data_IF_443268673275
#
_entry.id   IF_443268673275
#
_cell.length_a   1.000
_cell.length_b   1.000
_cell.length_c   1.000
_cell.angle_alpha   90.00
_cell.angle_beta   90.00
_cell.angle_gamma   90.00
#
_symmetry.space_group_name_H-M   'P 1'
#
loop_
_entity.id
_entity.type
_entity.pdbx_description
1 polymer ?
#
# COMPACT_ATOMS: atom_id res chain seq x y z
N UNK A 1 -14.88 -28.46 -24.25
CA UNK A 1 -14.80 -27.50 -23.42
C UNK A 1 -14.29 -26.49 -24.05
N UNK A 2 -14.41 -25.08 -23.64
CA UNK A 2 -13.44 -23.43 -23.75
C UNK A 2 -12.57 -23.97 -22.41
N UNK A 3 -11.32 -23.34 -23.04
CA UNK A 3 -10.50 -23.36 -21.91
C UNK A 3 -10.53 -21.63 -21.09
N UNK A 4 -10.88 -21.48 -19.92
CA UNK A 4 -10.87 -20.35 -19.38
C UNK A 4 -9.33 -19.95 -18.77
N UNK A 5 -8.83 -18.86 -19.40
CA UNK A 5 -8.34 -18.42 -18.67
C UNK A 5 -8.00 -17.11 -17.74
N UNK A 6 -7.59 -17.55 -16.45
CA UNK A 6 -7.99 -16.66 -15.19
C UNK A 6 -7.24 -15.14 -15.94
N UNK A 7 -7.84 -14.75 -15.28
CA UNK A 7 -6.46 -12.88 -15.40
C UNK A 7 -5.61 -12.78 -14.15
N UNK A 8 -6.23 -13.06 -13.14
CA UNK A 8 -5.20 -13.65 -12.01
C UNK A 8 -5.71 -14.93 -11.04
N UNK A 9 -4.82 -15.80 -11.11
CA UNK A 9 -5.22 -17.10 -10.11
C UNK A 9 -4.04 -17.24 -8.89
N UNK A 10 -4.91 -16.32 -7.66
CA UNK A 10 -4.85 -16.62 -6.11
C UNK A 10 -4.41 -17.85 -5.51
N UNK A 11 -4.87 -18.63 -5.95
CA UNK A 11 -5.15 -20.56 -5.53
C UNK A 11 -3.69 -20.91 -6.05
N UNK A 12 -2.80 -20.73 -6.87
CA UNK A 12 -1.78 -21.78 -7.57
C UNK A 12 -0.80 -20.40 -6.74
N UNK A 13 -0.42 -19.77 -5.89
CA UNK A 13 0.31 -19.27 -5.17
C UNK A 13 -0.02 -19.74 -3.64
N UNK A 14 -1.15 -20.25 -3.20
CA UNK A 14 -1.28 -20.96 -2.31
C UNK A 14 -1.24 -22.06 -2.30
N UNK A 15 -1.34 -22.83 -3.56
CA UNK A 15 -0.62 -24.53 -3.82
C UNK A 15 1.01 -24.30 -3.34
N UNK A 16 1.87 -23.72 -4.05
CA UNK A 16 3.11 -23.76 -4.50
C UNK A 16 3.32 -23.32 -2.90
N UNK A 17 2.80 -22.77 -2.19
CA UNK A 17 3.61 -22.20 -0.36
C UNK A 17 2.70 -23.25 0.44
N UNK A 18 2.09 -23.89 -0.02
CA UNK A 18 0.93 -24.54 1.30
C UNK A 18 1.50 -24.62 2.45
N UNK A 19 2.73 -25.80 2.45
CA UNK A 19 3.17 -25.79 3.82
C UNK A 19 3.85 -25.41 4.45
N UNK A 20 4.07 -24.03 3.75
CA UNK A 20 5.14 -23.14 4.81
C UNK A 20 3.86 -21.92 5.31
N UNK A 21 2.93 -21.44 4.38
CA UNK A 21 1.66 -20.92 4.74
C UNK A 21 1.21 -21.43 6.06
N UNK A 22 0.41 -22.79 5.98
CA UNK A 22 -0.22 -23.31 6.42
C UNK A 22 0.56 -23.40 8.30
N UNK A 23 1.97 -23.80 7.96
CA UNK A 23 2.57 -23.56 9.36
C UNK A 23 2.62 -22.74 9.99
N UNK A 24 2.81 -20.89 9.14
CA UNK A 24 2.66 -19.92 9.69
C UNK A 24 1.53 -19.75 10.44
N UNK A 25 0.37 -20.20 9.85
CA UNK A 25 -0.97 -20.54 10.03
C UNK A 25 -1.18 -20.59 11.67
N UNK A 26 -0.54 -22.15 11.58
CA UNK A 26 -0.70 -22.74 13.10
C UNK A 26 0.50 -21.87 14.25
N UNK A 27 1.63 -21.44 13.46
CA UNK A 27 2.16 -21.14 14.85
C UNK A 27 1.35 -19.46 15.14
N UNK A 28 0.71 -18.71 14.62
CA UNK A 28 0.12 -17.84 15.01
C UNK A 28 -0.67 -18.07 15.83
N UNK A 29 -1.76 -19.43 15.53
CA UNK A 29 -2.84 -20.11 16.35
C UNK A 29 -2.62 -20.26 17.33
N UNK A 30 -1.83 -21.00 17.71
CA UNK A 30 -1.36 -21.82 18.75
C UNK A 30 -0.74 -20.75 19.57
N UNK A 31 0.16 -19.79 19.32
CA UNK A 31 0.49 -18.68 20.22
C UNK A 31 -0.63 -17.85 21.22
N UNK A 32 -2.05 -18.08 20.33
CA UNK A 32 -3.23 -17.19 21.39
C UNK A 32 -2.80 -15.85 21.17
N UNK A 33 -2.08 -14.93 20.04
CA UNK A 33 -1.75 -13.65 19.96
C UNK A 33 -1.90 -13.21 18.38
N UNK A 34 -2.71 -12.46 17.91
CA UNK A 34 -3.52 -12.06 16.98
C UNK A 34 -2.63 -10.77 16.37
N UNK A 35 -2.47 -9.39 17.65
CA UNK A 35 -2.49 -8.19 17.19
C UNK A 35 -1.56 -7.46 18.04
N UNK A 36 -0.46 -7.41 16.97
CA UNK A 36 0.83 -6.25 17.30
C UNK A 36 2.21 -7.43 18.24
N UNK A 37 1.80 -8.66 17.55
CA UNK A 37 2.40 -9.81 17.93
C UNK A 37 4.36 -10.10 17.17
N UNK A 38 4.75 -10.82 17.80
CA UNK A 38 6.00 -11.22 16.83
C UNK A 38 6.47 -10.92 15.23
N UNK A 39 5.18 -11.87 14.92
CA UNK A 39 4.97 -11.98 13.29
C UNK A 39 5.04 -10.16 12.68
N UNK A 40 4.52 -9.32 13.41
CA UNK A 40 4.33 -8.33 12.61
C UNK A 40 5.70 -7.21 12.84
N UNK A 41 6.37 -7.78 13.81
CA UNK A 41 7.77 -7.22 14.05
C UNK A 41 9.00 -7.55 13.48
N UNK A 42 8.70 -8.78 13.17
CA UNK A 42 9.21 -9.56 12.25
C UNK A 42 9.30 -9.08 10.67
N UNK A 43 8.43 -9.06 10.33
CA UNK A 43 7.54 -8.55 9.11
C UNK A 43 8.22 -7.35 8.79
N UNK A 44 8.06 -6.59 9.93
CA UNK A 44 8.34 -4.74 9.75
C UNK A 44 9.99 -4.63 9.66
N UNK A 45 10.74 -5.53 10.19
CA UNK A 45 12.01 -5.40 10.00
C UNK A 45 12.36 -6.23 8.83
N UNK A 46 12.22 -6.93 8.48
CA UNK A 46 12.09 -7.87 7.01
C UNK A 46 12.08 -7.07 5.78
N UNK A 47 10.81 -6.34 6.37
CA UNK A 47 10.16 -5.69 4.76
C UNK A 47 10.75 -4.40 4.74
N UNK A 48 11.63 -3.57 6.26
CA UNK A 48 12.07 -2.48 5.98
C UNK A 48 13.83 -2.72 5.25
N UNK A 49 14.03 -4.03 5.46
CA UNK A 49 15.55 -4.62 4.90
C UNK A 49 15.32 -5.23 3.40
N UNK A 50 14.11 -5.42 3.02
CA UNK A 50 14.18 -5.84 1.37
C UNK A 50 13.78 -4.18 1.00
N UNK A 51 13.15 -3.22 1.51
CA UNK A 51 12.87 -1.81 0.69
C UNK A 51 13.99 -0.93 0.91
N UNK A 52 15.42 -1.42 1.47
CA UNK A 52 16.38 -0.11 1.89
C UNK A 52 16.04 0.97 3.14
N UNK A 53 14.86 0.63 3.77
CA UNK A 53 14.56 1.80 4.48
C UNK A 53 15.23 1.27 5.98
N UNK A 54 15.15 2.12 6.97
CA UNK A 54 15.56 2.07 8.47
C UNK A 54 14.33 1.44 8.87
N UNK A 55 12.96 1.90 8.61
CA UNK A 55 11.84 1.48 9.17
C UNK A 55 10.50 1.18 8.34
N UNK A 56 9.77 -0.15 9.09
CA UNK A 56 8.56 -0.11 9.04
C UNK A 56 7.57 -0.28 9.29
N UNK A 57 6.38 0.13 9.57
CA UNK A 57 5.18 0.23 10.26
C UNK A 57 4.39 -0.37 9.20
N UNK A 58 3.99 -1.36 9.96
CA UNK A 58 2.33 -2.34 9.45
C UNK A 58 0.90 -1.68 9.70
N UNK A 59 0.74 -1.23 9.19
CA UNK A 59 -0.95 -0.89 8.85
C UNK A 59 -2.15 -1.64 7.93
N UNK A 60 -3.19 -0.99 8.40
CA UNK A 60 -4.37 -2.05 8.01
C UNK A 60 -4.85 -2.31 6.37
N UNK A 61 -4.12 -1.04 5.58
CA UNK A 61 -4.80 -1.21 4.20
C UNK A 61 -3.71 0.01 3.84
N UNK A 62 -3.14 -0.04 1.75
CA UNK A 62 -2.62 1.14 1.36
C UNK A 62 -3.12 2.69 1.76
N UNK A 63 -4.60 2.81 1.63
CA UNK A 63 -5.23 4.17 1.92
C UNK A 63 -4.47 4.43 3.38
N UNK A 64 -4.72 3.88 4.30
CA UNK A 64 -4.11 4.09 5.30
C UNK A 64 -2.25 4.53 5.96
N UNK A 65 -1.67 3.85 4.76
CA UNK A 65 -0.19 4.05 4.99
C UNK A 65 -0.35 5.48 4.48
N UNK A 66 -0.83 5.83 2.79
CA UNK A 66 -1.16 6.94 2.84
C UNK A 66 -1.57 7.94 3.72
N UNK A 67 -2.62 7.67 4.82
CA UNK A 67 -3.42 8.81 5.06
C UNK A 67 -2.47 8.83 6.08
N UNK A 68 -1.63 7.95 7.19
CA UNK A 68 -0.72 8.30 8.21
C UNK A 68 0.44 9.11 8.08
N UNK A 69 1.13 8.41 6.90
CA UNK A 69 1.80 9.53 6.74
C UNK A 69 1.92 10.80 6.71
N UNK A 70 0.69 11.48 5.31
CA UNK A 70 0.66 12.89 5.30
C UNK A 70 -0.06 13.59 6.52
N UNK A 71 -0.23 12.42 7.94
CA UNK A 71 -0.95 12.87 8.86
C UNK A 71 0.48 13.36 9.91
N UNK A 72 1.29 12.21 9.66
CA UNK A 72 2.85 12.42 10.48
C UNK A 72 3.54 14.01 9.83
N UNK A 73 3.15 14.17 8.81
CA UNK A 73 3.73 15.25 7.89
C UNK A 73 3.42 16.94 8.66
N UNK A 74 2.00 16.48 9.38
CA UNK A 74 1.36 17.78 9.29
C UNK A 74 0.04 18.32 8.34
N UNK A 75 0.10 17.53 7.65
CA UNK A 75 -0.92 17.99 6.29
C UNK A 75 -2.23 17.47 6.87
N UNK A 76 -2.92 18.42 6.63
CA UNK A 76 -4.30 18.94 6.93
C UNK A 76 -4.88 19.57 6.30
N UNK A 77 -6.56 20.04 6.78
CA UNK A 77 -7.08 21.03 6.10
C UNK A 77 -6.25 22.44 5.79
N UNK A 78 -6.42 22.95 4.68
CA UNK A 78 -5.79 24.64 3.96
C UNK A 78 -4.48 24.06 3.20
N UNK A 79 -4.09 22.78 3.61
CA UNK A 79 -2.95 22.21 2.58
C UNK A 79 -3.43 21.60 0.86
N UNK A 80 -2.69 21.25 0.28
CA UNK A 80 -2.62 20.98 -1.29
C UNK A 80 -1.61 19.85 -1.83
N UNK A 81 -2.09 18.67 -1.64
CA UNK A 81 -1.48 17.23 -1.88
C UNK A 81 -1.39 17.12 -3.43
N UNK A 82 -0.51 17.29 -4.54
CA UNK A 82 -0.14 16.70 -5.73
C UNK A 82 -0.49 15.68 -6.00
N UNK A 83 -1.31 14.95 -6.82
CA UNK A 83 -1.59 13.61 -7.62
C UNK A 83 -1.51 13.31 -8.50
N UNK A 84 -1.37 12.50 -9.26
CA UNK A 84 -1.60 12.02 -10.49
C UNK A 84 -2.99 11.33 -11.06
N UNK A 85 -3.77 12.40 -11.93
CA UNK A 85 -4.84 12.38 -11.76
C UNK A 85 -5.66 10.96 -12.89
N UNK A 86 -4.49 9.97 -13.47
CA UNK A 86 -4.90 8.81 -13.51
C UNK A 86 -4.55 7.20 -12.85
N UNK A 87 -4.44 7.95 -11.46
CA UNK A 87 -3.83 7.17 -10.07
C UNK A 87 -5.21 6.33 -9.65
N UNK A 88 -5.12 5.28 -8.88
CA UNK A 88 -6.47 4.50 -8.05
C UNK A 88 -7.10 5.00 -7.41
N UNK A 89 -8.21 5.65 -6.70
CA UNK A 89 -8.77 6.20 -6.22
C UNK A 89 -8.35 6.73 -4.23
N UNK A 90 -8.11 5.71 -4.30
CA UNK A 90 -7.40 5.46 -2.65
C UNK A 90 -6.33 6.42 -2.52
N UNK A 91 -5.23 6.50 -3.48
CA UNK A 91 -4.76 8.07 -3.44
C UNK A 91 -5.33 9.53 -3.11
N UNK A 92 -6.03 9.37 -4.16
CA UNK A 92 -7.27 11.06 -3.58
C UNK A 92 -8.16 10.67 -2.39
N UNK A 93 -8.83 9.32 -1.90
CA UNK A 93 -8.95 9.34 -0.51
C UNK A 93 -8.37 10.07 0.26
N UNK A 94 -7.07 8.93 0.69
CA UNK A 94 -5.80 9.52 1.45
C UNK A 94 -5.48 10.83 1.31
N UNK A 95 -5.64 12.36 1.14
CA UNK A 95 -5.45 13.08 1.11
C UNK A 95 -6.57 13.65 1.26
N UNK A 96 -7.88 13.31 1.16
CA UNK A 96 -9.17 14.01 1.46
C UNK A 96 -9.55 13.52 2.97
N UNK A 97 -8.93 12.51 3.64
CA UNK A 97 -9.39 11.69 4.80
C UNK A 97 -8.04 13.10 5.96
N UNK A 98 -7.34 13.32 5.19
CA UNK A 98 -6.49 14.33 6.02
C UNK A 98 -7.19 15.51 6.20
N UNK A 99 -8.31 16.07 5.53
CA UNK A 99 -8.51 17.65 5.20
C UNK A 99 -8.14 18.57 4.41
N UNK A 100 -6.82 17.56 3.88
CA UNK A 100 -6.39 18.72 2.20
C UNK A 100 -6.73 18.37 1.00
N UNK A 101 -6.61 19.35 0.24
CA UNK A 101 -7.42 19.41 -0.83
C UNK A 101 -6.43 18.97 -1.92
N UNK A 102 -6.87 17.59 -2.55
CA UNK A 102 -6.43 17.08 -3.93
C UNK A 102 -5.67 17.99 -5.16
N UNK A 103 -4.61 17.81 -5.61
CA UNK A 103 -4.43 18.80 -6.74
C UNK A 103 -4.47 17.54 -7.37
N UNK A 104 -4.81 17.45 -8.93
CA UNK A 104 -4.63 16.73 -9.95
C UNK A 104 -4.05 17.17 -10.91
N UNK A 105 -2.83 15.87 -11.21
CA UNK A 105 -1.91 16.78 -11.90
C UNK A 105 -2.30 15.21 -13.56
N UNK A 106 -2.24 15.96 -14.90
CA UNK A 106 -2.36 14.80 -15.86
C UNK A 106 -1.17 13.86 -15.88
N UNK A 107 -0.94 12.42 -16.04
CA UNK A 107 0.12 11.74 -16.51
C UNK A 107 0.90 11.74 -17.81
N UNK A 108 2.35 11.13 -18.01
CA UNK A 108 2.84 10.98 -19.15
C UNK A 108 2.03 10.19 -19.80
N UNK A 109 1.51 9.86 -20.48
CA UNK A 109 0.86 9.08 -22.01
C UNK A 109 2.30 7.79 -22.40
N UNK A 110 3.45 8.46 -22.34
CA UNK A 110 4.40 7.16 -22.02
C UNK A 110 4.85 6.25 -21.38
N UNK A 111 4.31 6.53 -20.04
CA UNK A 111 5.23 5.91 -18.72
C UNK A 111 3.40 5.62 -17.81
N UNK A 112 2.69 6.15 -18.05
CA UNK A 112 1.32 6.35 -17.31
C UNK A 112 1.80 7.38 -15.69
N UNK A 113 2.57 7.41 -15.42
CA UNK A 113 3.07 8.04 -14.15
C UNK A 113 2.68 9.60 -14.15
N UNK A 114 2.67 10.35 -13.22
CA UNK A 114 2.75 11.42 -12.75
C UNK A 114 3.65 12.71 -14.22
N UNK A 115 3.26 13.72 -14.48
CA UNK A 115 4.11 14.20 -15.76
C UNK A 115 4.93 15.20 -15.10
N UNK A 116 6.09 14.69 -15.00
CA UNK A 116 6.76 16.07 -14.00
C UNK A 116 6.96 17.56 -14.57
N UNK A 117 6.80 17.61 -16.17
CA UNK A 117 6.55 19.01 -16.41
C UNK A 117 5.19 19.85 -16.49
N UNK A 118 4.10 19.10 -15.62
CA UNK A 118 3.30 19.52 -14.98
C UNK A 118 2.91 19.75 -13.96
N UNK A 119 3.77 18.98 -13.28
CA UNK A 119 3.87 19.25 -11.47
C UNK A 119 4.16 20.97 -11.06
N UNK A 120 4.95 21.45 -11.39
CA UNK A 120 5.17 23.20 -10.79
C UNK A 120 4.31 23.93 -11.67
N UNK A 121 3.42 23.24 -12.65
CA UNK A 121 2.07 24.61 -13.08
C UNK A 121 0.68 23.82 -12.08
N UNK A 122 0.83 23.59 -11.28
CA UNK A 122 -0.59 22.98 -10.73
C UNK A 122 -0.64 23.86 -9.61
#
# INVERSE_FOLDING_TARGET
MSLSIPFLNLRSTYDELSAEIDQAYHRVMDSGWYILGNEVTLFEQEFAAYCGAEHCVGVGNGLDALHLIMRAMGIGEGDEVIVPANTYIATILAVIYTGATPVLVEPSLNTYTLNPALVEKA
#
